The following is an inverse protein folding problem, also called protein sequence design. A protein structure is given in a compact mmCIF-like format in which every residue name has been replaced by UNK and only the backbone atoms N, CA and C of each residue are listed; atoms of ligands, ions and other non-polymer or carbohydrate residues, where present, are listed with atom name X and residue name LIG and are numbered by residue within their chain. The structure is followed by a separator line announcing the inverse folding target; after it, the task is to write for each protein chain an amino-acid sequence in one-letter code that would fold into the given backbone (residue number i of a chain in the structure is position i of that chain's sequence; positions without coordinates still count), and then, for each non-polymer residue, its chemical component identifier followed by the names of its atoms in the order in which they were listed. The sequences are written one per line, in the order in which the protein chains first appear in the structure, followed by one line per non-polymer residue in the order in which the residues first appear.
data_IF_939171341701
#
_entry.id   IF_939171341701
#
_cell.length_a   1.000
_cell.length_b   1.000
_cell.length_c   1.000
_cell.angle_alpha   90.00
_cell.angle_beta   90.00
_cell.angle_gamma   90.00
#
_symmetry.space_group_name_H-M   'P 1'
#
loop_
_entity.id
_entity.type
_entity.pdbx_description
1 polymer ?
#
# COMPACT_ATOMS: atom_id res chain seq x y z
N UNK A 1 18.25 -5.62 17.73
CA UNK A 1 16.13 -5.54 17.17
C UNK A 1 16.91 -4.31 16.31
N UNK A 2 15.95 -4.49 15.46
CA UNK A 2 15.44 -3.56 14.56
C UNK A 2 13.99 -3.49 14.71
N UNK A 3 13.73 -2.10 14.93
CA UNK A 3 12.71 -1.40 15.37
C UNK A 3 12.01 -1.52 13.76
N UNK A 4 10.67 -2.10 13.07
CA UNK A 4 10.43 -1.97 11.85
C UNK A 4 10.15 -0.87 11.05
N UNK A 5 9.45 0.02 12.08
CA UNK A 5 9.27 1.64 11.82
C UNK A 5 10.10 2.63 11.86
N UNK A 6 9.72 3.97 11.49
CA UNK A 6 10.62 5.23 11.20
C UNK A 6 10.70 6.13 12.39
N UNK A 7 11.60 7.20 12.55
CA UNK A 7 11.42 7.85 13.51
C UNK A 7 9.95 8.71 14.18
N UNK A 8 9.25 8.57 13.39
CA UNK A 8 7.84 9.41 13.63
C UNK A 8 6.73 8.21 14.08
N UNK A 9 7.17 7.02 13.76
CA UNK A 9 6.60 6.07 14.43
C UNK A 9 6.61 6.04 15.58
N UNK A 10 7.93 5.75 16.06
CA UNK A 10 8.86 5.62 17.42
C UNK A 10 8.11 7.06 18.27
N UNK A 11 8.16 8.51 17.63
CA UNK A 11 7.43 9.71 18.28
C UNK A 11 5.98 9.26 18.53
N UNK A 12 5.55 8.56 17.97
CA UNK A 12 3.46 8.70 17.92
C UNK A 12 3.60 8.01 18.75
N UNK A 13 4.16 6.41 19.18
CA UNK A 13 4.26 5.73 20.03
C UNK A 13 4.60 6.55 21.61
N UNK A 14 5.33 7.16 21.41
CA UNK A 14 6.07 7.45 22.88
C UNK A 14 5.30 8.63 23.09
N UNK A 15 4.82 9.48 22.15
CA UNK A 15 3.06 10.16 22.73
C UNK A 15 2.17 9.92 23.00
N UNK A 16 1.61 8.92 22.68
CA UNK A 16 0.62 8.00 23.04
C UNK A 16 0.95 7.42 24.02
N UNK A 17 2.22 6.51 24.49
CA UNK A 17 2.82 6.00 26.04
C UNK A 17 2.40 6.86 27.01
N UNK A 18 3.22 8.28 26.87
CA UNK A 18 2.90 9.11 27.47
C UNK A 18 2.00 9.40 28.31
N UNK A 19 1.01 9.62 26.80
CA UNK A 19 -0.55 9.76 27.67
C UNK A 19 -1.24 8.85 28.40
N UNK A 20 -0.93 8.11 27.74
CA UNK A 20 -1.69 6.78 28.66
C UNK A 20 -0.76 6.54 30.02
N UNK A 21 0.37 7.28 30.36
CA UNK A 21 1.45 6.43 31.72
C UNK A 21 0.81 7.46 32.38
N UNK A 22 0.36 6.87 33.44
CA UNK A 22 -0.04 8.14 34.90
C UNK A 22 0.90 8.17 35.99
N UNK A 23 2.01 7.23 35.97
CA UNK A 23 2.98 7.33 36.95
C UNK A 23 4.60 8.16 36.63
N UNK A 24 4.43 8.62 35.48
CA UNK A 24 5.58 9.01 34.72
C UNK A 24 6.59 8.09 34.42
N UNK A 25 6.65 6.46 34.46
CA UNK A 25 7.52 5.94 34.10
C UNK A 25 6.52 4.83 32.59
N UNK A 26 7.05 5.02 31.58
CA UNK A 26 6.66 4.11 30.43
C UNK A 26 6.99 2.85 30.26
N UNK A 27 6.01 1.62 30.69
CA UNK A 27 5.67 0.39 30.51
C UNK A 27 5.75 -0.36 29.12
N UNK A 28 6.35 -1.46 28.87
CA UNK A 28 6.20 -2.05 27.70
C UNK A 28 4.19 -2.44 27.40
N UNK A 29 3.84 -1.77 27.99
CA UNK A 29 2.58 -2.73 28.15
C UNK A 29 1.98 -1.06 27.43
N UNK A 30 2.13 0.33 27.79
CA UNK A 30 1.62 1.54 27.94
C UNK A 30 2.32 1.73 25.81
N UNK A 31 3.23 0.81 25.43
CA UNK A 31 3.29 1.10 24.39
C UNK A 31 2.81 0.51 22.87
N UNK A 32 1.59 -0.49 23.72
CA UNK A 32 1.13 -1.30 22.90
C UNK A 32 1.68 -1.84 21.24
N UNK A 33 2.50 -2.33 21.11
CA UNK A 33 3.29 -2.99 20.42
C UNK A 33 3.01 -4.27 20.09
N UNK A 34 1.68 -4.54 19.93
CA UNK A 34 1.20 -5.77 19.16
C UNK A 34 2.09 -6.37 18.36
N UNK A 35 2.85 -7.33 18.66
CA UNK A 35 3.93 -8.77 17.96
C UNK A 35 2.97 -9.03 16.41
N UNK A 36 1.82 -8.52 15.91
CA UNK A 36 1.49 -9.19 15.03
C UNK A 36 0.06 -7.90 14.13
N UNK A 37 -0.21 -6.85 14.94
CA UNK A 37 -0.83 -6.23 13.86
C UNK A 37 -0.72 -5.17 13.21
N UNK A 38 1.04 -4.91 13.13
CA UNK A 38 1.50 -3.87 11.83
C UNK A 38 1.74 -4.81 10.52
N UNK A 39 1.08 -5.82 10.21
CA UNK A 39 1.73 -6.34 9.08
C UNK A 39 0.81 -6.72 7.48
N UNK A 40 -0.66 -5.82 8.04
CA UNK A 40 -1.71 -5.24 6.77
C UNK A 40 -1.94 -3.89 6.91
N UNK A 41 -1.33 -3.20 6.91
CA UNK A 41 -1.07 -1.83 6.35
C UNK A 41 -0.16 -1.38 5.45
N UNK A 42 0.07 -1.89 4.69
CA UNK A 42 0.94 -1.26 3.35
C UNK A 42 0.80 0.28 3.36
N UNK A 43 0.19 1.10 4.28
CA UNK A 43 0.14 2.84 4.31
C UNK A 43 1.59 2.99 4.13
N UNK A 44 2.02 3.50 3.28
CA UNK A 44 3.77 4.00 2.78
C UNK A 44 3.13 5.05 3.46
N UNK A 45 4.43 5.27 4.47
CA UNK A 45 4.28 6.18 5.08
C UNK A 45 4.96 7.68 4.60
N UNK A 46 3.78 8.59 4.51
CA UNK A 46 4.12 9.85 3.79
C UNK A 46 3.78 11.16 4.65
N UNK A 47 4.89 11.13 4.91
CA UNK A 47 5.10 12.46 6.32
C UNK A 47 6.06 13.30 4.59
N UNK A 48 6.46 12.95 3.64
CA UNK A 48 6.48 13.70 2.26
C UNK A 48 5.25 14.01 1.83
N UNK A 49 4.92 15.52 1.97
CA UNK A 49 3.60 15.73 0.88
C UNK A 49 3.83 15.42 -0.37
N UNK A 50 3.05 14.14 -0.61
CA UNK A 50 3.17 13.67 -2.14
C UNK A 50 2.42 13.95 -2.76
N UNK A 51 2.16 14.83 -3.78
CA UNK A 51 0.88 15.15 -4.38
C UNK A 51 0.37 15.04 -4.86
N UNK A 52 -1.28 14.75 -4.35
CA UNK A 52 -2.74 14.30 -4.59
C UNK A 52 -2.70 13.22 -6.21
N UNK A 53 -2.05 13.51 -7.36
CA UNK A 53 -1.61 12.97 -8.03
C UNK A 53 -0.80 11.31 -7.99
N UNK A 54 -0.03 11.75 -7.32
CA UNK A 54 0.75 10.60 -7.24
C UNK A 54 1.21 9.54 -6.14
N UNK A 55 0.21 9.86 -5.07
CA UNK A 55 -0.83 9.05 -3.93
C UNK A 55 -1.84 8.18 -4.82
N UNK A 56 -2.35 9.20 -5.76
CA UNK A 56 -4.01 8.20 -6.39
C UNK A 56 -3.34 7.31 -7.65
N UNK A 57 -2.48 7.52 -8.13
CA UNK A 57 -1.19 6.60 -9.20
C UNK A 57 -0.37 5.41 -8.80
N UNK A 58 -0.19 5.58 -7.19
CA UNK A 58 0.23 4.53 -7.07
C UNK A 58 -0.55 3.50 -6.33
N UNK A 59 -1.70 4.05 -5.45
CA UNK A 59 -3.24 2.99 -5.05
C UNK A 59 -4.00 2.59 -6.51
N UNK A 60 -3.93 3.27 -8.00
CA UNK A 60 -4.29 2.74 -9.11
C UNK A 60 -3.56 1.71 -9.81
N UNK A 61 -1.93 1.95 -9.72
CA UNK A 61 -0.80 0.93 -9.93
C UNK A 61 -1.71 -0.41 -9.34
N UNK A 62 -1.22 -0.12 -7.51
CA UNK A 62 -1.48 -1.71 -6.67
C UNK A 62 -2.63 -2.66 -6.98
N UNK A 63 -4.11 -1.83 -7.22
CA UNK A 63 -4.89 -2.35 -7.94
C UNK A 63 -4.90 -3.11 -9.04
N UNK A 64 -3.97 -2.31 -9.93
CA UNK A 64 -4.05 -2.94 -11.43
C UNK A 64 -3.28 -4.17 -11.22
N UNK A 65 -2.18 -4.06 -9.99
CA UNK A 65 -1.16 -5.02 -10.15
C UNK A 65 -1.82 -6.35 -9.64
N UNK A 66 -2.49 -5.99 -8.78
CA UNK A 66 -3.53 -7.10 -7.92
C UNK A 66 -4.39 -7.81 -8.64
N UNK A 67 -4.70 -7.31 -9.37
CA UNK A 67 -5.99 -7.83 -10.41
C UNK A 67 -5.58 -8.98 -11.38
N UNK A 68 -4.16 -8.20 -11.62
CA UNK A 68 -3.45 -8.85 -12.50
C UNK A 68 -2.59 -10.47 -11.77
N UNK A 69 -2.44 -10.06 -10.70
CA UNK A 69 -1.65 -11.46 -10.49
C UNK A 69 -2.88 -12.34 -9.92
N UNK A 70 -4.46 -12.38 -9.59
CA UNK A 70 -5.43 -12.81 -9.29
C UNK A 70 -5.82 -13.56 -10.66
N UNK A 71 -5.53 -13.15 -11.89
CA UNK A 71 -6.42 -13.77 -12.74
C UNK A 71 -5.42 -13.79 -13.53
N UNK A 72 -3.66 -14.41 -13.21
CA UNK A 72 -2.78 -14.76 -13.65
C UNK A 72 -2.33 -14.06 -14.99
N UNK A 73 -2.23 -13.00 -15.01
CA UNK A 73 -1.83 -11.64 -16.09
C UNK A 73 -3.09 -11.58 -16.91
N UNK A 74 -3.91 -12.47 -17.22
CA UNK A 74 -4.88 -12.06 -18.21
C UNK A 74 -5.95 -10.16 -18.21
N UNK A 75 -5.20 -9.91 -18.53
CA UNK A 75 -5.99 -8.29 -19.03
C UNK A 75 -7.34 -8.34 -19.21
N UNK A 76 -7.54 -9.23 -19.80
CA UNK A 76 -9.54 -9.07 -20.22
C UNK A 76 -10.31 -9.58 -18.81
N UNK A 77 -9.93 -10.48 -18.21
CA UNK A 77 -10.12 -10.94 -16.85
C UNK A 77 -10.20 -9.32 -15.73
N UNK A 78 -8.69 -9.10 -15.75
CA UNK A 78 -8.65 -8.58 -14.35
C UNK A 78 -9.11 -7.21 -14.85
N UNK A 79 -9.67 -6.50 -16.09
CA UNK A 79 -10.28 -5.46 -16.10
C UNK A 79 -11.81 -5.79 -15.71
N UNK A 80 -12.16 -6.55 -15.87
CA UNK A 80 -13.47 -7.02 -15.45
C UNK A 80 -13.70 -7.49 -13.86
N UNK A 81 -12.60 -8.13 -13.30
CA UNK A 81 -12.60 -7.79 -12.12
C UNK A 81 -12.52 -6.18 -11.28
N UNK A 82 -11.91 -5.45 -11.88
CA UNK A 82 -12.03 -4.25 -11.58
C UNK A 82 -12.97 -2.92 -11.94
N UNK A 83 -14.20 -3.70 -13.15
CA UNK A 83 -14.95 -3.24 -13.04
C UNK A 83 -14.84 -2.09 -14.40
N UNK A 84 -13.77 -2.15 -14.67
CA UNK A 84 -13.13 -1.05 -16.05
C UNK A 84 -13.53 -1.97 -17.64
N UNK A 85 -13.49 -1.18 -18.56
CA UNK A 85 -13.24 -1.64 -19.80
C UNK A 85 -12.02 -2.04 -20.20
N UNK A 86 -11.52 -2.63 -21.21
CA UNK A 86 -10.42 -3.33 -21.33
C UNK A 86 -9.46 -2.28 -22.01
N UNK A 87 -9.87 -1.24 -22.78
CA UNK A 87 -9.46 0.12 -23.38
C UNK A 87 -9.00 0.93 -22.10
N UNK A 88 -9.83 1.06 -21.22
CA UNK A 88 -9.57 1.93 -20.16
C UNK A 88 -8.71 1.62 -19.35
N UNK A 89 -8.42 -0.03 -18.96
CA UNK A 89 -7.78 -0.72 -17.98
C UNK A 89 -5.98 -0.71 -18.98
N UNK A 90 -6.18 -0.53 -20.26
CA UNK A 90 -4.59 -1.04 -21.02
C UNK A 90 -4.54 0.77 -21.07
N UNK A 91 -5.28 1.97 -21.01
CA UNK A 91 -4.76 2.99 -20.78
C UNK A 91 -3.88 3.65 -19.81
N UNK A 92 -4.61 3.29 -19.03
CA UNK A 92 -4.45 3.22 -17.58
C UNK A 92 -2.83 2.46 -16.87
N UNK A 93 -2.61 1.47 -17.69
CA UNK A 93 -0.82 0.63 -17.33
C UNK A 93 -0.17 1.16 -17.90
N UNK A 94 -0.35 1.60 -19.47
CA UNK A 94 0.69 2.43 -19.95
C UNK A 94 0.86 3.71 -19.47
N UNK A 95 -0.10 4.59 -18.82
CA UNK A 95 0.16 5.52 -18.47
C UNK A 95 1.27 5.42 -17.23
N UNK A 96 0.66 4.26 -16.37
CA UNK A 96 1.42 3.74 -15.25
C UNK A 96 2.80 2.91 -15.09
N UNK A 97 3.30 2.77 -16.61
CA UNK A 97 4.38 2.03 -17.27
C UNK A 97 4.17 0.94 -16.47
N UNK A 98 2.71 0.27 -16.58
CA UNK A 98 2.85 -1.23 -16.06
C UNK A 98 3.16 -2.49 -17.24
N UNK A 99 4.04 -3.23 -17.14
CA UNK A 99 4.12 -4.29 -18.14
C UNK A 99 4.26 -5.45 -17.60
N UNK A 100 3.29 -6.32 -18.24
CA UNK A 100 2.90 -7.83 -17.83
C UNK A 100 3.98 -8.55 -18.00
N UNK A 101 4.51 -9.56 -16.70
CA UNK A 101 5.27 -10.31 -17.40
C UNK A 101 5.72 -10.84 -18.41
N UNK A 102 4.78 -11.65 -18.95
CA UNK A 102 4.64 -12.09 -20.41
C UNK A 102 3.60 -11.55 -21.12
N UNK A 103 4.15 -11.52 -22.68
CA UNK A 103 3.70 -11.01 -23.51
C UNK A 103 2.72 -11.98 -24.67
N UNK A 104 1.15 -12.25 -24.15
CA UNK A 104 0.71 -12.32 -25.45
C UNK A 104 -0.13 -11.25 -25.60
N UNK A 105 0.73 -10.42 -26.75
CA UNK A 105 0.09 -9.71 -27.70
C UNK A 105 -1.29 -10.63 -28.19
N UNK A 106 -2.74 -11.02 -27.65
CA UNK A 106 -4.00 -11.26 -27.50
C UNK A 106 -3.91 -9.93 -28.75
N UNK A 107 -3.73 -10.02 -30.01
CA UNK A 107 -4.12 -9.66 -31.37
C UNK A 107 -5.60 -9.46 -31.48
N UNK A 108 -6.01 -8.29 -31.91
CA UNK A 108 -7.27 -8.23 -32.32
C UNK A 108 -8.44 -7.33 -31.30
#
# INVERSE_FOLDING_TARGET
YNFPGNVRELENIIERALALCSDGVITVQDLQLSPGEHQRDEHPVSGEKCPLPDYLDRIEKQALLEALQQTGFNRTAAAKLLGLTFRTMRYRMERLGIKAPHGTDDAD
#
